data_IF_686436238326
#
_entry.id   IF_686436238326
#
_cell.length_a   1.000
_cell.length_b   1.000
_cell.length_c   1.000
_cell.angle_alpha   90.00
_cell.angle_beta   90.00
_cell.angle_gamma   90.00
#
_symmetry.space_group_name_H-M   'P 1'
#
loop_
_entity.id
_entity.type
_entity.pdbx_description
1 polymer ?
#
# COMPACT_ATOMS: atom_id res chain seq x y z
N UNK A 1 7.15 33.34 19.96
CA UNK A 1 6.46 33.39 18.60
C UNK A 1 6.25 32.35 17.49
N UNK A 2 6.13 31.00 18.10
CA UNK A 2 6.30 29.73 17.37
C UNK A 2 5.34 28.96 16.76
N UNK A 3 4.32 29.86 16.27
CA UNK A 3 3.10 29.09 15.83
C UNK A 3 2.47 29.81 14.41
N UNK A 4 3.03 30.85 13.92
CA UNK A 4 2.32 31.78 12.53
C UNK A 4 3.80 31.05 11.46
N UNK A 5 4.57 30.94 11.55
CA UNK A 5 5.35 30.13 10.55
C UNK A 5 5.16 28.83 10.26
N UNK A 6 5.02 27.92 11.19
CA UNK A 6 4.09 26.61 11.06
C UNK A 6 2.68 26.56 10.44
N UNK A 7 1.93 27.25 11.10
CA UNK A 7 0.85 27.84 10.63
C UNK A 7 0.85 28.11 8.69
N UNK A 8 1.97 29.16 8.28
CA UNK A 8 2.18 29.31 7.16
C UNK A 8 2.16 28.29 5.95
N UNK A 9 3.85 27.47 6.54
CA UNK A 9 4.00 26.32 5.51
C UNK A 9 3.10 25.44 5.93
N UNK A 10 2.15 25.12 6.79
CA UNK A 10 1.25 23.99 6.54
C UNK A 10 0.19 24.36 5.38
N UNK A 11 -0.13 25.44 5.57
CA UNK A 11 -1.13 26.20 4.80
C UNK A 11 -1.05 25.78 3.06
N UNK A 12 0.65 26.51 2.92
CA UNK A 12 1.21 26.71 1.72
C UNK A 12 1.12 25.05 1.34
N UNK A 13 1.33 24.09 1.79
CA UNK A 13 1.10 22.85 1.48
C UNK A 13 0.27 22.00 1.23
N UNK A 14 -0.67 22.58 2.06
CA UNK A 14 -2.38 22.50 1.88
C UNK A 14 -2.95 23.15 0.35
N UNK A 15 -2.47 24.27 -0.12
CA UNK A 15 -2.62 25.00 -1.31
C UNK A 15 -1.99 23.83 -2.56
N UNK A 16 -0.59 23.51 -2.31
CA UNK A 16 0.11 22.91 -3.22
C UNK A 16 -0.97 21.73 -3.71
N UNK A 17 -1.30 20.90 -2.34
CA UNK A 17 -2.05 19.48 -2.71
C UNK A 17 -3.27 19.55 -3.17
N UNK A 18 -4.44 20.98 -2.61
CA UNK A 18 -5.62 21.55 -3.16
C UNK A 18 -5.17 21.10 -4.90
N UNK A 19 -4.19 22.27 -5.44
CA UNK A 19 -3.60 22.39 -6.63
C UNK A 19 -3.36 21.55 -7.51
N UNK A 20 -3.25 20.11 -6.97
CA UNK A 20 -2.81 19.53 -7.31
C UNK A 20 -4.46 17.97 -7.03
N UNK A 21 -5.44 18.36 -6.47
CA UNK A 21 -6.71 17.92 -6.15
C UNK A 21 -7.49 18.65 -7.44
N UNK A 22 -7.07 19.63 -8.60
CA UNK A 22 -8.13 20.41 -9.19
C UNK A 22 -9.14 21.40 -7.96
N UNK A 23 -9.10 21.58 -6.78
CA UNK A 23 -9.97 21.89 -6.06
C UNK A 23 -10.36 23.70 -6.81
N UNK A 24 -11.81 24.21 -6.72
CA UNK A 24 -12.23 24.88 -7.54
C UNK A 24 -12.33 26.44 -7.09
N UNK A 25 -12.20 26.65 -5.70
CA UNK A 25 -12.00 27.44 -4.97
C UNK A 25 -11.14 28.10 -3.60
N UNK A 26 -9.93 27.87 -4.66
CA UNK A 26 -8.17 27.90 -4.05
C UNK A 26 -8.18 29.08 -3.88
N UNK A 27 -8.79 30.34 -4.21
CA UNK A 27 -8.30 31.60 -4.31
C UNK A 27 -9.02 32.53 -3.17
N UNK A 28 -10.89 31.44 -3.29
CA UNK A 28 -11.28 32.34 -1.88
C UNK A 28 -10.74 31.73 -0.42
N UNK A 29 -10.09 30.87 -0.37
CA UNK A 29 -9.92 29.92 0.59
C UNK A 29 -8.62 30.56 1.73
N UNK A 30 -9.27 30.75 3.14
CA UNK A 30 -8.87 31.36 3.96
C UNK A 30 -7.68 30.61 4.41
N UNK A 31 -6.67 29.71 4.43
CA UNK A 31 -6.24 28.45 5.29
C UNK A 31 -5.33 28.90 6.67
N UNK A 32 -4.86 30.11 6.42
CA UNK A 32 -4.09 31.10 7.54
C UNK A 32 -5.24 31.55 9.03
N UNK A 33 -6.21 31.77 8.11
CA UNK A 33 -7.29 32.08 10.06
C UNK A 33 -7.68 31.10 10.18
N UNK A 34 -7.21 29.46 9.84
CA UNK A 34 -7.68 28.21 9.80
C UNK A 34 -9.63 28.12 10.25
N UNK A 35 -10.21 28.43 9.74
CA UNK A 35 -11.68 28.51 9.71
C UNK A 35 -11.96 26.69 9.69
N UNK A 36 -12.99 26.44 10.46
CA UNK A 36 -13.44 25.10 10.70
C UNK A 36 -13.79 25.05 9.56
N UNK A 37 -15.19 25.85 8.89
CA UNK A 37 -16.00 25.27 8.16
C UNK A 37 -15.13 25.30 6.35
N UNK A 38 -14.01 25.99 6.15
CA UNK A 38 -13.35 25.93 5.25
C UNK A 38 -12.51 24.66 5.11
N UNK A 39 -11.68 24.28 6.13
CA UNK A 39 -11.14 22.92 6.68
C UNK A 39 -12.26 21.94 6.42
N UNK A 40 -13.12 22.03 6.51
CA UNK A 40 -14.23 20.79 6.29
C UNK A 40 -14.72 20.93 4.93
N UNK A 41 -14.84 21.95 4.43
CA UNK A 41 -15.38 22.24 2.97
C UNK A 41 -14.21 21.38 1.99
N UNK A 42 -12.93 21.86 2.60
CA UNK A 42 -12.20 21.15 1.69
C UNK A 42 -11.81 19.74 1.65
N UNK A 43 -11.89 19.20 3.27
CA UNK A 43 -11.59 17.75 3.72
C UNK A 43 -12.87 16.60 3.01
N UNK A 44 -14.29 17.31 2.94
CA UNK A 44 -15.06 17.13 2.02
C UNK A 44 -14.94 16.63 0.72
N UNK A 45 -14.25 17.83 0.15
CA UNK A 45 -13.44 18.10 -1.33
C UNK A 45 -12.85 16.98 -1.64
N UNK A 46 -12.07 16.52 -0.82
CA UNK A 46 -10.38 15.67 -1.28
C UNK A 46 -11.18 14.81 -1.24
N UNK A 47 -12.13 13.80 -0.16
CA UNK A 47 -12.13 12.69 0.34
C UNK A 47 -13.17 12.51 -0.62
N UNK A 48 -14.27 12.53 -1.20
CA UNK A 48 -15.67 12.69 -2.05
C UNK A 48 -15.29 12.98 -3.34
N UNK A 49 -14.78 14.06 -3.18
CA UNK A 49 -15.46 14.91 -4.93
C UNK A 49 -13.48 14.99 -6.13
N UNK A 50 -12.56 14.92 -5.32
CA UNK A 50 -11.36 14.67 -5.70
C UNK A 50 -11.26 13.64 -6.78
N UNK A 51 -11.42 12.37 -5.99
CA UNK A 51 -11.34 11.23 -7.35
C UNK A 51 -12.72 10.56 -7.23
N UNK A 52 -14.12 9.87 -8.38
CA UNK A 52 -14.73 9.33 -7.97
C UNK A 52 -14.48 7.35 -8.08
N UNK A 53 -13.48 7.07 -8.11
CA UNK A 53 -12.42 6.33 -8.03
C UNK A 53 -12.36 5.80 -6.52
N UNK A 54 -11.82 6.73 -5.69
CA UNK A 54 -11.73 6.75 -4.30
C UNK A 54 -13.10 6.75 -3.92
N UNK A 55 -13.80 7.41 -3.83
CA UNK A 55 -15.10 7.98 -3.44
C UNK A 55 -16.32 6.41 -3.42
N UNK A 56 -16.11 5.87 -4.55
CA UNK A 56 -16.36 4.40 -5.00
C UNK A 56 -15.94 3.42 -4.22
N UNK A 57 -14.39 3.52 -3.86
CA UNK A 57 -13.44 2.75 -2.65
C UNK A 57 -14.33 2.47 -1.38
N UNK A 58 -14.33 3.90 -0.69
CA UNK A 58 -15.08 4.07 0.68
C UNK A 58 -16.21 3.49 0.74
N UNK A 59 -16.85 3.87 -0.30
CA UNK A 59 -18.50 3.68 -0.43
C UNK A 59 -18.68 1.81 -0.18
N UNK A 60 -17.65 1.22 -0.73
CA UNK A 60 -17.87 -0.46 -0.85
C UNK A 60 -17.21 -0.76 0.10
N UNK A 61 -16.26 0.24 0.62
CA UNK A 61 -15.98 -0.43 2.11
C UNK A 61 -16.87 0.16 3.63
N UNK A 62 -17.99 0.52 2.86
CA UNK A 62 -18.84 1.00 4.23
C UNK A 62 -18.58 2.14 5.12
N UNK A 63 -17.89 2.69 4.17
CA UNK A 63 -17.58 4.51 5.16
C UNK A 63 -18.87 5.60 5.18
N UNK A 64 -19.73 5.36 5.99
CA UNK A 64 -20.38 6.80 5.22
C UNK A 64 -19.96 8.51 6.30
N UNK A 65 -19.72 8.75 5.24
CA UNK A 65 -19.20 10.26 4.92
C UNK A 65 -20.41 11.53 4.90
N UNK A 66 -22.11 10.89 5.18
CA UNK A 66 -22.34 11.78 4.92
C UNK A 66 -23.43 12.13 6.21
N UNK A 67 -22.65 12.41 6.86
CA UNK A 67 -23.17 13.13 8.50
C UNK A 67 -23.81 13.85 8.20
N UNK A 68 -24.30 13.69 9.02
CA UNK A 68 -25.53 14.89 9.66
C UNK A 68 -24.88 16.07 10.52
N UNK A 69 -23.70 16.08 11.08
CA UNK A 69 -23.09 16.75 11.34
C UNK A 69 -21.64 16.72 11.42
N UNK A 70 -21.25 18.18 11.44
CA UNK A 70 -19.89 18.03 11.50
C UNK A 70 -19.18 17.37 12.45
N UNK A 71 -19.61 17.11 13.71
CA UNK A 71 -18.67 15.95 14.21
C UNK A 71 -18.96 14.68 13.85
N UNK A 72 -19.65 13.83 13.56
CA UNK A 72 -19.81 13.01 13.09
C UNK A 72 -19.27 12.35 11.43
N UNK A 73 -19.03 13.68 10.80
CA UNK A 73 -18.50 14.05 8.87
C UNK A 73 -16.72 13.55 9.44
N UNK A 74 -16.35 14.33 10.96
CA UNK A 74 -14.73 13.93 11.30
C UNK A 74 -14.77 12.99 11.79
N UNK A 75 -15.51 12.79 12.83
CA UNK A 75 -15.08 11.01 13.08
C UNK A 75 -14.76 10.49 12.34
N UNK A 76 -16.09 9.99 11.06
CA UNK A 76 -15.83 9.02 10.16
C UNK A 76 -14.67 9.42 9.21
N UNK A 77 -14.15 10.51 8.99
CA UNK A 77 -13.01 10.79 8.08
C UNK A 77 -12.00 10.81 8.82
N UNK A 78 -11.79 10.52 10.36
CA UNK A 78 -10.74 10.27 11.30
C UNK A 78 -10.49 8.59 11.24
N UNK A 79 -11.81 7.79 11.38
CA UNK A 79 -11.81 6.40 11.14
C UNK A 79 -10.95 6.15 10.08
N UNK A 80 -11.58 7.10 9.02
CA UNK A 80 -11.05 6.26 7.31
C UNK A 80 -9.43 6.94 7.04
N UNK A 81 -8.95 7.55 7.63
CA UNK A 81 -8.00 8.06 7.66
C UNK A 81 -6.68 6.69 8.58
N UNK A 82 -7.31 6.28 9.53
CA UNK A 82 -6.49 5.38 10.15
C UNK A 82 -6.19 4.28 9.76
N UNK A 83 -7.69 3.56 9.46
CA UNK A 83 -8.12 2.34 8.81
C UNK A 83 -7.20 1.93 7.54
N UNK A 84 -7.70 2.66 6.64
CA UNK A 84 -7.29 2.57 5.53
C UNK A 84 -5.78 3.92 4.97
N UNK A 85 -5.67 4.53 5.74
CA UNK A 85 -4.61 5.35 4.83
C UNK A 85 -3.59 5.37 6.32
N UNK A 86 -3.86 4.24 7.15
CA UNK A 86 -2.71 4.54 8.73
C UNK A 86 -2.34 5.58 9.31
N UNK A 87 -2.82 6.66 9.31
CA UNK A 87 -2.51 7.94 9.03
C UNK A 87 -3.71 7.79 10.60
N UNK A 88 -2.45 8.52 11.39
CA UNK A 88 -3.32 8.85 13.05
C UNK A 88 -3.42 10.30 13.14
N UNK A 89 -4.28 10.97 13.40
CA UNK A 89 -4.54 12.46 13.38
C UNK A 89 -4.08 12.72 15.22
N UNK A 90 -3.28 13.90 15.26
CA UNK A 90 -2.89 14.05 16.43
C UNK A 90 -3.88 14.88 17.22
N UNK A 91 -4.81 14.86 16.49
CA UNK A 91 -6.30 15.74 17.50
C UNK A 91 -7.46 15.09 17.74
N UNK A 92 -7.87 15.12 18.49
CA UNK A 92 -9.29 14.39 18.71
C UNK A 92 -10.27 15.32 17.79
N UNK A 93 -11.62 15.04 17.40
CA UNK A 93 -12.70 15.65 16.92
C UNK A 93 -13.14 16.66 17.40
N UNK A 94 -13.52 16.61 18.53
CA UNK A 94 -13.46 18.30 19.50
C UNK A 94 -12.30 19.10 19.24
N UNK A 95 -10.99 19.03 19.13
CA UNK A 95 -9.71 19.57 18.95
C UNK A 95 -9.93 20.12 17.91
N UNK A 96 -10.26 19.56 16.87
CA UNK A 96 -10.44 19.65 15.26
C UNK A 96 -11.52 20.60 15.23
N UNK A 97 -12.65 20.86 15.94
CA UNK A 97 -13.63 21.82 15.92
C UNK A 97 -13.69 22.38 16.79
N UNK A 98 -12.51 22.80 17.24
CA UNK A 98 -11.74 23.71 18.49
C UNK A 98 -11.22 24.90 17.31
N UNK A 99 -11.03 26.07 17.70
CA UNK A 99 -10.23 27.27 17.57
C UNK A 99 -8.73 27.65 17.18
N UNK A 100 -8.73 26.87 18.64
CA UNK A 100 -7.32 26.91 19.47
C UNK A 100 -6.38 26.08 18.59
N UNK A 101 -6.40 25.15 17.87
CA UNK A 101 -5.09 24.26 17.34
C UNK A 101 -5.00 24.64 15.35
N UNK A 102 -5.22 25.53 15.23
CA UNK A 102 -4.81 26.31 13.65
C UNK A 102 -4.11 25.14 12.69
N UNK A 103 -2.43 25.38 13.03
CA UNK A 103 -1.43 25.07 12.13
C UNK A 103 -1.73 23.15 12.45
N UNK A 104 -2.09 22.54 13.07
CA UNK A 104 -1.84 20.93 13.07
C UNK A 104 -3.26 20.82 12.64
N UNK A 105 -4.41 21.35 12.44
CA UNK A 105 -6.28 21.26 11.65
C UNK A 105 -5.44 21.11 10.22
N UNK A 106 -4.82 22.25 9.94
CA UNK A 106 -4.74 22.30 8.28
C UNK A 106 -3.42 20.72 8.11
N UNK A 107 -2.58 20.68 8.74
CA UNK A 107 -1.51 19.70 8.70
C UNK A 107 -2.33 18.31 8.30
N UNK A 108 -2.98 17.63 9.44
CA UNK A 108 -4.15 17.11 8.97
C UNK A 108 -4.61 17.42 8.18
N UNK A 109 -5.54 18.37 7.31
CA UNK A 109 -6.40 17.79 5.91
C UNK A 109 -5.13 18.42 4.85
N UNK A 110 -3.83 18.51 5.28
CA UNK A 110 -3.36 18.39 4.34
C UNK A 110 -2.42 16.80 4.16
N UNK A 111 -1.81 16.58 5.20
CA UNK A 111 -1.94 14.38 4.95
C UNK A 111 -3.41 13.99 4.55
N UNK A 112 -4.64 14.20 4.85
CA UNK A 112 -5.75 13.73 4.27
C UNK A 112 -5.69 13.96 2.66
N UNK A 113 -5.21 14.79 2.11
CA UNK A 113 -5.43 15.12 0.70
C UNK A 113 -4.08 14.77 0.35
N UNK A 114 -3.06 14.68 1.23
CA UNK A 114 -1.29 13.54 0.38
C UNK A 114 -1.89 12.12 0.26
N UNK A 115 -2.41 11.65 1.43
CA UNK A 115 -3.06 10.05 1.46
C UNK A 115 -4.08 9.34 0.35
N UNK A 116 -5.19 10.59 0.23
CA UNK A 116 -6.15 10.36 -0.76
C UNK A 116 -5.40 10.46 -2.42
N UNK A 117 -4.43 11.73 -2.35
CA UNK A 117 -3.36 11.55 -3.83
C UNK A 117 -2.93 10.22 -4.07
N UNK A 118 -2.58 9.51 -3.06
CA UNK A 118 -1.62 8.07 -3.13
C UNK A 118 -2.50 7.14 -3.24
N UNK A 119 -3.94 7.56 -2.61
CA UNK A 119 -4.76 6.14 -2.69
C UNK A 119 -5.17 6.47 -4.13
N UNK A 120 -5.43 7.45 -5.28
CA UNK A 120 -6.09 7.58 -6.60
C UNK A 120 -4.74 6.96 -7.21
N UNK A 121 -3.70 7.31 -6.87
CA UNK A 121 -2.44 6.88 -7.62
C UNK A 121 -2.52 5.71 -7.60
N UNK A 122 -2.90 4.79 -6.66
CA UNK A 122 -2.63 3.09 -6.43
C UNK A 122 -3.90 2.89 -7.22
N UNK A 123 -4.91 2.70 -6.90
CA UNK A 123 -6.12 3.04 -7.67
C UNK A 123 -6.05 2.75 -9.45
N UNK A 124 -5.28 3.98 -9.35
CA UNK A 124 -5.11 4.51 -11.01
C UNK A 124 -3.86 2.89 -11.50
N UNK A 125 -3.32 2.59 -11.07
CA UNK A 125 -2.18 1.61 -11.11
C UNK A 125 -2.84 -0.38 -11.16
N UNK A 126 -3.72 -0.28 -10.31
CA UNK A 126 -4.39 -1.65 -10.10
C UNK A 126 -5.32 -1.16 -11.65
N UNK A 127 -6.11 -0.65 -12.13
CA UNK A 127 -6.55 -0.63 -13.29
C UNK A 127 -6.03 -0.64 -14.15
N UNK A 128 -4.91 0.10 -14.39
CA UNK A 128 -3.91 -0.30 -15.41
C UNK A 128 -3.21 -1.59 -15.46
N UNK A 129 -3.16 -2.46 -14.37
CA UNK A 129 -2.80 -3.39 -14.34
C UNK A 129 -3.72 -4.48 -14.94
N UNK A 130 -4.84 -4.23 -14.35
CA UNK A 130 -6.20 -5.25 -15.02
C UNK A 130 -6.66 -5.15 -15.90
N UNK A 131 -6.26 -4.24 -16.87
CA UNK A 131 -6.50 -3.46 -18.18
C UNK A 131 -5.27 -4.24 -19.11
N UNK A 132 -4.41 -4.10 -18.35
CA UNK A 132 -3.33 -4.82 -19.13
C UNK A 132 -3.31 -6.33 -19.79
N UNK A 133 -3.93 -6.13 -20.84
CA UNK A 133 -3.97 -7.35 -21.69
C UNK A 133 -2.21 -7.67 -22.14
N UNK A 134 -1.96 -8.68 -22.08
CA UNK A 134 -0.31 -8.77 -22.69
C UNK A 134 -0.93 -9.15 -24.20
N UNK A 135 -0.63 -8.75 -24.56
CA UNK A 135 -0.34 -8.67 -26.36
C UNK A 135 0.77 -9.40 -26.45
N UNK A 136 1.00 -10.41 -26.82
CA UNK A 136 2.21 -11.41 -27.81
C UNK A 136 2.90 -10.37 -28.41
N UNK A 137 3.87 -10.49 -28.51
CA UNK A 137 5.46 -10.01 -29.65
C UNK A 137 4.49 -9.97 -30.63
N UNK A 138 4.15 -9.11 -31.17
CA UNK A 138 3.32 -9.41 -33.00
C UNK A 138 4.82 -9.78 -33.74
N UNK A 139 4.98 -10.45 -34.19
CA UNK A 139 6.36 -10.95 -35.16
C UNK A 139 6.39 -10.23 -36.17
N UNK A 140 7.10 -9.29 -35.90
CA UNK A 140 7.82 -8.19 -37.24
C UNK A 140 7.98 -8.72 -38.18
N UNK A 141 6.83 -9.27 -39.38
CA UNK A 141 6.82 -10.01 -40.16
C UNK A 141 6.63 -8.63 -41.12
N UNK A 142 8.00 -8.53 -42.24
CA UNK A 142 8.45 -7.71 -43.13
C UNK A 142 9.11 -6.52 -42.65
N UNK A 143 10.29 -6.48 -42.53
CA UNK A 143 11.36 -5.03 -43.41
C UNK A 143 10.35 -4.30 -44.24
N UNK A 144 9.83 -3.14 -43.68
CA UNK A 144 9.71 -1.99 -44.46
C UNK A 144 10.91 -1.44 -45.20
N UNK A 145 11.57 -1.53 -45.74
CA UNK A 145 12.61 -0.81 -46.56
C UNK A 145 12.34 0.73 -46.62
N UNK A 146 12.68 2.13 -45.42
CA UNK A 146 13.15 2.68 -45.38
C UNK A 146 14.02 3.54 -46.38
N UNK A 147 13.92 3.85 -47.10
CA UNK A 147 15.34 4.81 -47.93
C UNK A 147 15.41 5.48 -47.27
N UNK A 148 16.69 5.74 -46.11
CA UNK A 148 17.03 6.57 -45.96
C UNK A 148 17.75 8.04 -46.83
N UNK A 149 16.38 9.14 -46.95
CA UNK A 149 17.05 10.40 -47.89
C UNK A 149 17.49 11.01 -46.50
N UNK A 150 18.84 10.87 -46.25
CA UNK A 150 19.62 11.93 -45.40
C UNK A 150 19.74 13.41 -46.12
N UNK A 151 19.06 13.87 -46.08
CA UNK A 151 20.01 15.29 -46.51
C UNK A 151 20.96 15.93 -45.49
N UNK A 152 21.89 16.24 -46.04
CA UNK A 152 23.39 16.30 -45.04
C UNK A 152 23.13 17.64 -44.86
N UNK A 153 22.62 17.95 -43.58
CA UNK A 153 22.51 19.33 -42.85
C UNK A 153 24.32 18.76 -42.10
N UNK A 154 25.32 19.62 -42.18
CA UNK A 154 26.70 19.26 -41.51
C UNK A 154 26.60 20.21 -40.47
N UNK A 155 26.10 19.21 -39.18
CA UNK A 155 25.58 19.88 -37.73
C UNK A 155 27.63 19.68 -37.33
N UNK A 156 28.07 20.02 -36.82
CA UNK A 156 29.51 20.29 -36.03
C UNK A 156 29.51 19.20 -35.07
N UNK A 157 30.55 18.31 -35.14
CA UNK A 157 30.48 16.86 -34.56
C UNK A 157 30.66 16.64 -32.78
N UNK A 158 30.60 17.86 -32.06
CA UNK A 158 30.46 18.16 -30.80
C UNK A 158 28.97 18.50 -29.99
N UNK A 159 28.28 18.11 -30.43
CA UNK A 159 26.83 18.14 -29.72
C UNK A 159 26.43 17.08 -29.15
N UNK A 160 26.75 15.88 -29.55
CA UNK A 160 26.44 14.22 -29.34
C UNK A 160 27.38 13.72 -27.93
N UNK A 161 28.57 14.50 -27.95
CA UNK A 161 29.41 14.50 -27.02
C UNK A 161 28.57 15.32 -25.46
N UNK A 162 28.49 15.94 -25.88
CA UNK A 162 27.55 17.20 -24.47
C UNK A 162 26.65 16.95 -23.53
N UNK A 163 25.44 16.18 -25.22
CA UNK A 163 24.37 15.78 -24.45
C UNK A 163 24.32 14.14 -23.79
N UNK A 164 25.84 13.33 -23.84
CA UNK A 164 26.02 12.06 -23.07
C UNK A 164 26.41 12.51 -22.18
N UNK A 165 26.96 13.57 -21.98
CA UNK A 165 27.66 14.11 -20.49
C UNK A 165 26.52 14.81 -18.91
N UNK A 166 25.32 15.20 -19.82
CA UNK A 166 24.83 15.09 -18.58
C UNK A 166 23.05 14.33 -19.23
N UNK A 167 23.19 13.01 -19.29
CA UNK A 167 22.87 11.92 -19.09
C UNK A 167 23.57 11.36 -18.34
N UNK A 168 23.58 11.75 -16.74
CA UNK A 168 23.18 10.39 -15.66
C UNK A 168 22.71 9.10 -15.90
N UNK A 169 23.22 8.49 -16.13
CA UNK A 169 22.17 7.19 -15.95
C UNK A 169 21.34 6.77 -14.85
N UNK A 170 19.98 7.28 -14.95
CA UNK A 170 19.20 6.96 -14.07
C UNK A 170 19.50 5.69 -13.46
N UNK A 171 19.20 5.93 -11.81
CA UNK A 171 19.72 4.66 -11.27
C UNK A 171 18.30 3.75 -11.05
N UNK A 172 17.95 3.49 -11.62
CA UNK A 172 16.56 2.56 -11.71
C UNK A 172 17.27 1.42 -12.39
N UNK A 173 18.26 1.22 -13.36
CA UNK A 173 18.66 0.21 -13.98
C UNK A 173 19.23 -0.69 -13.21
N UNK A 174 20.03 -0.19 -12.16
CA UNK A 174 20.47 -1.47 -10.97
C UNK A 174 19.91 -1.60 -10.20
N UNK A 175 18.48 -1.10 -9.62
CA UNK A 175 17.66 -1.42 -9.06
C UNK A 175 16.82 -2.62 -9.56
N UNK A 176 16.91 -3.31 -11.16
CA UNK A 176 15.66 -3.88 -11.67
C UNK A 176 17.17 -5.50 -11.59
N UNK A 177 18.24 -5.14 -11.37
CA UNK A 177 19.53 -6.03 -11.37
C UNK A 177 19.85 -6.77 -9.87
N UNK A 178 19.32 -6.12 -8.98
CA UNK A 178 19.47 -6.30 -7.79
C UNK A 178 18.50 -6.43 -7.27
N UNK A 179 16.95 -6.26 -7.31
CA UNK A 179 15.93 -6.93 -7.49
C UNK A 179 16.17 -8.39 -7.68
N UNK A 180 16.40 -8.91 -9.32
CA UNK A 180 16.72 -10.22 -9.65
C UNK A 180 17.20 -10.98 -9.31
N UNK A 181 18.81 -10.33 -8.47
CA UNK A 181 19.72 -11.24 -7.52
C UNK A 181 18.71 -11.78 -5.99
N UNK A 182 18.21 -10.48 -5.89
CA UNK A 182 17.57 -10.91 -4.44
C UNK A 182 16.75 -11.86 -4.51
N UNK A 183 15.97 -11.94 -5.71
CA UNK A 183 14.98 -13.05 -5.89
C UNK A 183 15.68 -14.43 -5.50
N UNK A 184 16.58 -14.40 -7.08
CA UNK A 184 17.28 -15.44 -6.81
C UNK A 184 17.87 -16.18 -5.62
N UNK A 185 18.63 -15.18 -4.85
CA UNK A 185 19.24 -15.63 -3.23
C UNK A 185 18.04 -16.21 -2.47
N UNK A 186 17.13 -15.68 -2.64
CA UNK A 186 15.92 -15.63 -1.26
C UNK A 186 15.32 -17.42 -2.18
N UNK A 187 15.24 -17.70 -3.30
CA UNK A 187 14.69 -19.08 -3.94
C UNK A 187 15.92 -20.31 -3.81
N UNK A 188 17.12 -19.98 -4.00
CA UNK A 188 18.54 -20.57 -3.23
C UNK A 188 18.15 -21.07 -1.25
N UNK A 189 17.93 -20.12 -0.57
CA UNK A 189 17.43 -20.03 0.80
C UNK A 189 16.92 -20.71 1.48
N UNK A 190 15.70 -20.74 0.50
CA UNK A 190 14.30 -21.73 0.56
C UNK A 190 14.43 -23.09 -0.05
N UNK A 191 15.58 -23.49 -1.23
CA UNK A 191 15.62 -24.62 -1.13
C UNK A 191 16.59 -25.17 0.11
N UNK A 192 17.54 -24.76 0.48
CA UNK A 192 18.09 -25.26 1.25
C UNK A 192 17.62 -25.59 2.65
N UNK A 193 17.02 -24.46 2.71
CA UNK A 193 16.60 -24.62 4.37
C UNK A 193 14.98 -26.02 4.13
N UNK A 194 14.61 -26.27 2.68
CA UNK A 194 13.52 -27.06 2.24
C UNK A 194 14.30 -28.76 2.75
N UNK A 195 15.28 -28.56 1.71
CA UNK A 195 16.37 -29.90 1.96
C UNK A 195 17.05 -30.31 3.32
N UNK A 196 17.11 -29.29 4.33
CA UNK A 196 17.72 -29.48 5.85
C UNK A 196 15.99 -29.80 6.21
N UNK A 197 15.11 -29.22 6.62
CA UNK A 197 14.06 -30.01 6.80
C UNK A 197 14.01 -31.28 6.55
N UNK A 198 13.82 -31.47 5.16
CA UNK A 198 13.77 -32.81 4.71
C UNK A 198 14.27 -33.84 5.36
N UNK A 199 15.78 -33.75 5.57
CA UNK A 199 17.15 -34.16 6.01
C UNK A 199 16.77 -34.64 7.63
N UNK A 200 16.01 -33.71 8.28
CA UNK A 200 15.80 -33.83 9.51
C UNK A 200 14.57 -34.66 9.91
N UNK A 201 13.13 -34.68 8.84
CA UNK A 201 12.44 -35.47 9.26
C UNK A 201 12.94 -36.99 8.46
N UNK A 202 13.80 -37.18 7.84
CA UNK A 202 13.99 -38.75 7.81
C UNK A 202 14.63 -38.67 8.37
N UNK A 203 15.66 -38.66 9.11
CA UNK A 203 16.82 -38.80 10.23
C UNK A 203 15.27 -39.39 11.30
N UNK A 204 14.52 -38.19 12.10
CA UNK A 204 13.43 -38.57 12.15
C UNK A 204 12.52 -39.82 12.27
N UNK A 205 12.39 -39.96 11.48
CA UNK A 205 11.48 -41.27 10.87
C UNK A 205 12.38 -42.31 10.93
N UNK A 206 13.85 -42.36 10.98
CA UNK A 206 14.49 -43.57 10.83
C UNK A 206 14.67 -43.73 12.40
N UNK A 207 14.36 -42.67 13.38
CA UNK A 207 14.69 -43.00 14.57
C UNK A 207 13.05 -43.54 15.06
N UNK A 208 12.34 -43.06 14.59
CA UNK A 208 10.60 -43.62 15.30
C UNK A 208 10.56 -45.15 14.44
N UNK A 209 11.27 -45.34 13.35
CA UNK A 209 11.08 -46.76 13.14
C UNK A 209 11.76 -47.58 13.74
N UNK A 210 13.13 -47.33 14.48
CA UNK A 210 13.67 -47.87 15.56
C UNK A 210 12.71 -48.19 16.79
N UNK A 211 12.27 -47.38 17.05
CA UNK A 211 11.51 -47.36 18.61
C UNK A 211 10.02 -48.25 18.29
N UNK A 212 9.82 -47.81 17.19
CA UNK A 212 8.94 -48.65 16.70
C UNK A 212 8.57 -50.75 16.62
N UNK A 213 10.36 -51.19 16.12
CA UNK A 213 10.20 -52.57 16.50
C UNK A 213 11.19 -52.87 18.04
N UNK A 214 11.00 -51.93 18.78
CA UNK A 214 11.32 -52.68 20.20
C UNK A 214 10.31 -52.21 21.00
N UNK A 215 9.00 -52.62 20.38
CA UNK A 215 7.52 -52.31 21.47
C UNK A 215 6.85 -53.76 20.90
N UNK A 216 7.61 -54.79 20.78
CA UNK A 216 6.95 -56.14 20.21
C UNK A 216 7.67 -57.00 21.06
N UNK A 217 8.24 -57.06 22.29
CA UNK A 217 8.40 -58.16 23.15
C UNK A 217 7.94 -57.64 24.74
N UNK A 218 7.10 -57.20 24.99
CA UNK A 218 6.83 -57.76 26.39
C UNK A 218 5.54 -58.79 26.71
N UNK A 219 5.65 -60.18 26.65
CA UNK A 219 4.66 -60.82 27.01
C UNK A 219 3.87 -60.21 28.46
N UNK A 220 1.94 -60.78 28.45
CA UNK A 220 1.60 -61.29 29.10
C UNK A 220 0.14 -60.98 29.02
N UNK A 221 -0.62 -62.17 28.51
CA UNK A 221 -1.84 -62.12 28.85
C UNK A 221 -2.38 -61.95 30.40
N UNK A 222 -2.88 -60.87 30.67
CA UNK A 222 -3.86 -60.70 31.76
C UNK A 222 -5.52 -61.31 31.70
N UNK A 223 -5.57 -62.25 31.92
CA UNK A 223 -6.73 -63.16 32.58
C UNK A 223 -7.83 -62.26 32.92
N UNK A 224 -8.89 -62.44 32.52
CA UNK A 224 -10.01 -61.94 33.21
C UNK A 224 -10.86 -62.41 34.05
N UNK A 225 -11.17 -61.77 35.39
CA UNK A 225 -11.96 -62.59 36.06
C UNK A 225 -13.65 -62.25 35.63
N UNK A 226 -14.39 -64.03 35.71
CA UNK A 226 -16.03 -63.17 35.27
C UNK A 226 -16.62 -62.93 36.00
N UNK A 227 -17.55 -61.94 35.73
CA UNK A 227 -18.51 -60.90 36.28
C UNK A 227 -19.54 -61.72 37.10
N UNK A 228 -20.20 -61.26 38.32
CA UNK A 228 -20.74 -62.14 38.72
C UNK A 228 -22.62 -61.36 38.11
N UNK A 229 -23.13 -62.20 37.47
CA UNK A 229 -24.59 -62.20 37.46
C UNK A 229 -25.71 -61.47 38.53
N UNK A 230 -26.45 -60.21 38.65
CA UNK A 230 -27.25 -59.79 39.57
C UNK A 230 -28.31 -59.29 38.90
N UNK A 231 -28.88 -61.13 38.93
CA UNK A 231 -30.54 -61.33 39.08
C UNK A 231 -30.67 -62.68 39.47
N UNK A 232 -31.18 -62.66 40.71
CA UNK A 232 -32.47 -63.10 40.70
C UNK A 232 -32.82 -63.03 42.67
N UNK A 233 -33.71 -62.60 42.89
CA UNK A 233 -34.38 -61.84 43.65
C UNK A 233 -34.81 -63.35 45.13
N UNK A 234 -34.44 -62.83 46.15
CA UNK A 234 -35.26 -63.54 47.07
C UNK A 234 -34.30 -62.84 48.36
#
# INVERSE_FOLDING_TARGET
MVGEEDTRNAAERLRKLLRAAQYPQLNALRLEAGDVSDLLRVLHFVLLDSSRAVAQFLVNKGYDLYGKTDARFVESAFRLLRNEFRYFPSLSVTQFLSKQFVARRIAIVADSAAAVAQKRQELQRLKRREGAIWSPPKERGRKREIKPTVENHVFPANHAANILQHLNPCSCLQDSDRLATAIANLSLQLNEMSNALMCKITSVESRLGLTHSRTMDVDAPCAWPPQPSVFERY
#
